data_IF_575752698550
#
_entry.id   IF_575752698550
#
_cell.length_a   1.000
_cell.length_b   1.000
_cell.length_c   1.000
_cell.angle_alpha   90.00
_cell.angle_beta   90.00
_cell.angle_gamma   90.00
#
_symmetry.space_group_name_H-M   'P 1'
#
loop_
_entity.id
_entity.type
_entity.pdbx_description
1 polymer ?
#
# COMPACT_ATOMS: atom_id res chain seq x y z
N UNK A 1 0.49 10.55 13.10
CA UNK A 1 1.20 9.82 12.12
C UNK A 1 1.88 11.11 11.10
N UNK A 2 2.67 10.60 10.81
CA UNK A 2 3.88 11.70 9.21
C UNK A 2 2.61 11.68 8.18
N UNK A 3 2.13 12.41 7.25
CA UNK A 3 2.11 12.01 6.15
C UNK A 3 2.94 11.54 5.15
N UNK A 4 4.02 11.74 5.74
CA UNK A 4 5.06 10.97 4.71
C UNK A 4 4.91 9.89 4.33
N UNK A 5 4.03 8.64 5.02
CA UNK A 5 3.73 7.19 4.52
C UNK A 5 2.44 7.32 4.35
N UNK A 6 2.02 8.54 3.81
CA UNK A 6 -0.16 8.06 3.08
C UNK A 6 -0.29 7.66 2.25
N UNK A 7 0.80 8.11 1.37
CA UNK A 7 1.51 7.59 -0.15
C UNK A 7 1.71 6.07 -0.33
N UNK A 8 2.96 5.49 0.42
CA UNK A 8 2.89 4.00 0.72
C UNK A 8 1.78 3.16 1.17
N UNK A 9 1.01 3.88 2.12
CA UNK A 9 -0.29 3.41 2.70
C UNK A 9 -1.19 2.82 1.52
N UNK A 10 -1.72 4.14 1.04
CA UNK A 10 -2.31 4.06 -0.38
C UNK A 10 -2.49 3.09 -1.44
N UNK A 11 -0.39 3.13 -1.65
CA UNK A 11 0.28 2.01 -2.74
C UNK A 11 0.16 0.84 -2.15
N UNK A 12 0.26 0.16 -1.36
CA UNK A 12 0.08 -1.05 -0.70
C UNK A 12 -1.72 -1.14 -0.69
N UNK A 13 -2.53 -0.44 -0.44
CA UNK A 13 -3.82 -0.93 -0.94
C UNK A 13 -4.52 -1.07 -2.20
N UNK A 14 -3.33 -0.38 -2.81
CA UNK A 14 -4.00 -0.51 -3.94
C UNK A 14 -3.21 -1.84 -4.92
N UNK A 15 -2.35 -2.58 -3.91
CA UNK A 15 -2.07 -4.03 -4.91
C UNK A 15 -2.42 -4.56 -3.79
N UNK A 16 -2.92 -4.91 -2.93
CA UNK A 16 -3.36 -6.17 -1.94
C UNK A 16 -4.84 -5.80 -2.07
N UNK A 17 -5.65 -4.87 -1.57
CA UNK A 17 -6.72 -4.28 -1.26
C UNK A 17 -7.06 -4.72 0.36
N UNK A 18 -6.79 -3.64 0.95
CA UNK A 18 -6.30 -3.89 2.19
C UNK A 18 -7.52 -3.23 3.14
N UNK A 19 -7.47 -1.76 2.54
CA UNK A 19 -8.66 -0.84 3.56
C UNK A 19 -9.73 -0.64 2.99
N UNK A 20 -10.70 -0.35 3.89
CA UNK A 20 -11.53 -0.46 4.08
C UNK A 20 -12.05 1.68 3.16
N UNK A 21 -13.42 1.65 1.99
CA UNK A 21 -13.58 2.43 1.84
C UNK A 21 -13.29 4.25 2.57
N UNK A 22 -13.49 3.74 4.07
CA UNK A 22 -13.65 4.40 5.12
C UNK A 22 -11.58 4.75 5.46
N UNK A 23 -11.23 4.03 5.81
CA UNK A 23 -9.49 4.16 5.57
C UNK A 23 -8.78 4.86 4.28
N UNK A 24 -9.43 4.67 3.09
CA UNK A 24 -8.95 5.24 2.18
C UNK A 24 -9.31 6.59 2.33
N UNK A 25 -10.33 6.95 3.03
CA UNK A 25 -11.02 8.90 2.96
C UNK A 25 -10.30 9.01 3.90
N UNK A 26 -10.47 8.86 5.23
CA UNK A 26 -9.72 9.31 6.17
C UNK A 26 -8.05 9.48 5.85
N UNK A 27 -6.85 8.35 5.16
CA UNK A 27 -6.12 8.75 4.78
C UNK A 27 -5.65 10.17 3.51
N UNK A 28 -6.70 10.49 2.82
CA UNK A 28 -7.05 11.21 1.90
C UNK A 28 -7.41 12.66 2.88
N UNK A 29 -8.11 12.41 3.83
CA UNK A 29 -8.15 14.15 4.25
C UNK A 29 -6.96 13.89 5.00
N UNK A 30 -6.38 13.20 5.65
CA UNK A 30 -5.39 13.10 6.76
C UNK A 30 -4.10 14.01 5.82
N UNK A 31 -3.73 13.87 4.39
CA UNK A 31 -3.07 14.14 4.02
C UNK A 31 -3.25 15.81 3.59
N UNK A 32 -4.05 16.60 3.55
CA UNK A 32 -4.84 17.84 3.60
C UNK A 32 -4.94 18.54 4.84
N UNK A 33 -4.69 17.85 5.79
CA UNK A 33 -4.62 18.32 7.29
C UNK A 33 -6.24 18.64 7.18
N UNK A 34 -7.10 18.00 6.71
CA UNK A 34 -8.59 17.88 7.11
C UNK A 34 -8.85 16.78 7.84
N UNK A 35 -8.22 15.89 8.42
CA UNK A 35 -8.84 14.91 8.89
C UNK A 35 -8.64 15.17 10.71
N UNK A 36 -9.57 15.09 11.28
CA UNK A 36 -9.74 14.58 13.05
C UNK A 36 -9.76 12.96 13.14
N UNK A 37 -8.90 13.08 14.52
CA UNK A 37 -9.05 11.53 15.22
C UNK A 37 -8.00 10.02 14.67
N UNK A 38 -7.96 9.62 15.42
CA UNK A 38 -6.90 7.77 15.23
C UNK A 38 -7.53 7.52 14.01
N UNK A 39 -6.24 6.74 13.43
CA UNK A 39 -6.29 5.82 12.38
C UNK A 39 -6.01 4.80 12.87
N UNK A 40 -7.39 4.00 11.73
CA UNK A 40 -7.71 2.59 12.13
C UNK A 40 -6.50 1.94 12.73
N UNK A 41 -6.85 0.52 13.37
CA UNK A 41 -5.73 -0.17 13.39
C UNK A 41 -4.82 -1.05 12.20
N UNK A 42 -6.06 -1.10 10.59
CA UNK A 42 -5.73 -1.31 9.97
C UNK A 42 -4.40 -0.44 9.44
N UNK A 43 -4.88 0.97 9.39
CA UNK A 43 -3.51 2.06 8.58
C UNK A 43 -2.98 1.64 9.36
N UNK A 44 -2.20 1.10 11.15
CA UNK A 44 -1.51 1.14 11.84
C UNK A 44 -0.66 0.00 11.34
N UNK A 45 -1.13 -0.89 11.19
CA UNK A 45 -0.79 -2.10 10.53
C UNK A 45 0.09 -2.20 9.75
N UNK A 46 -0.53 -1.96 8.54
CA UNK A 46 0.23 -1.19 7.36
C UNK A 46 1.65 0.14 7.60
N UNK A 47 1.59 0.78 8.23
CA UNK A 47 2.40 1.90 8.81
C UNK A 47 3.78 0.82 9.16
N UNK A 48 3.03 0.10 10.07
CA UNK A 48 4.10 -0.78 10.90
C UNK A 48 4.56 -2.02 9.57
N UNK A 49 4.09 -1.70 8.72
CA UNK A 49 4.85 -2.91 7.95
C UNK A 49 6.17 -1.85 7.20
N UNK A 50 5.43 -0.91 6.80
CA UNK A 50 6.17 0.28 5.84
C UNK A 50 7.57 0.37 6.66
N UNK A 51 7.60 0.65 7.78
CA UNK A 51 8.77 1.07 8.94
C UNK A 51 9.16 0.44 9.23
N UNK A 52 9.16 -0.68 9.29
CA UNK A 52 9.62 -2.15 9.71
C UNK A 52 10.39 -2.84 8.81
N UNK A 53 10.28 -2.73 7.27
CA UNK A 53 10.72 -3.53 6.42
C UNK A 53 11.59 -2.26 5.45
N UNK A 54 11.18 -0.99 5.63
CA UNK A 54 11.65 0.10 4.94
C UNK A 54 11.46 0.13 3.51
N UNK A 55 9.72 -0.19 3.60
CA UNK A 55 8.98 -0.99 1.88
C UNK A 55 9.31 0.76 1.62
N UNK A 56 8.99 0.72 0.19
CA UNK A 56 9.01 2.09 -0.78
C UNK A 56 7.88 1.73 -1.80
N UNK A 57 6.71 2.36 -2.35
CA UNK A 57 6.27 2.01 -3.53
C UNK A 57 7.15 1.91 -4.63
N UNK A 58 6.95 0.80 -5.50
CA UNK A 58 7.50 0.97 -6.55
C UNK A 58 7.22 1.70 -7.97
N UNK A 59 8.01 2.22 -8.77
CA UNK A 59 7.56 2.32 -10.05
C UNK A 59 6.54 2.43 -10.23
N UNK A 60 5.74 3.09 -11.14
CA UNK A 60 4.22 1.95 -11.83
C UNK A 60 4.23 2.82 -12.89
N UNK A 61 3.41 2.38 -13.84
CA UNK A 61 3.27 3.11 -15.31
C UNK A 61 1.95 1.78 -15.75
N UNK A 62 1.20 2.81 -16.83
CA UNK A 62 0.30 2.13 -17.46
C UNK A 62 0.87 1.12 -18.55
N UNK A 63 0.62 -0.26 -18.84
CA UNK A 63 1.06 -1.18 -19.41
C UNK A 63 0.69 -1.34 -20.86
N UNK A 64 0.26 -1.61 -21.82
CA UNK A 64 0.20 -1.65 -23.28
C UNK A 64 -1.37 -2.39 -23.22
N UNK A 65 -1.77 -2.86 -22.37
CA UNK A 65 -2.99 -3.41 -22.31
C UNK A 65 -4.06 -2.71 -21.42
N UNK A 66 -4.07 -1.49 -20.96
CA UNK A 66 -4.03 -0.60 -19.47
C UNK A 66 -4.04 -1.47 -18.36
N UNK A 67 -3.25 -2.98 -18.11
CA UNK A 67 -2.55 -3.40 -17.37
C UNK A 67 -1.46 -2.30 -16.30
N UNK A 68 -1.67 -2.35 -15.17
CA UNK A 68 -0.74 -1.77 -13.95
C UNK A 68 0.57 -2.60 -14.80
N UNK A 69 1.51 -2.09 -14.89
CA UNK A 69 3.08 -2.32 -13.98
C UNK A 69 3.80 -1.58 -13.29
N UNK A 70 4.66 -2.38 -12.80
CA UNK A 70 5.49 -1.90 -11.93
C UNK A 70 7.25 -1.95 -11.91
N UNK A 71 7.73 -1.30 -11.76
CA UNK A 71 9.66 -1.48 -12.15
C UNK A 71 10.31 -2.63 -10.88
N UNK A 72 11.05 -3.56 -11.46
CA UNK A 72 11.32 -4.52 -10.75
C UNK A 72 12.62 -4.80 -11.14
N UNK A 73 13.58 -4.45 -10.81
CA UNK A 73 15.17 -4.36 -11.35
C UNK A 73 15.26 -3.93 -12.78
N UNK A 74 15.29 -3.10 -12.69
CA UNK A 74 15.10 -2.28 -14.63
C UNK A 74 14.09 -2.76 -15.33
N UNK A 75 13.33 -4.10 -14.98
CA UNK A 75 12.15 -4.67 -15.49
C UNK A 75 10.57 -4.01 -15.56
N UNK A 76 9.80 -3.98 -16.60
CA UNK A 76 8.26 -3.49 -16.34
C UNK A 76 7.69 -5.15 -16.03
N UNK A 77 6.98 -5.18 -14.86
CA UNK A 77 6.45 -6.74 -14.80
C UNK A 77 5.10 -6.10 -14.87
N UNK A 78 4.17 -7.19 -14.87
CA UNK A 78 2.46 -6.69 -14.56
C UNK A 78 2.41 -6.64 -12.79
N UNK A 79 1.52 -5.75 -12.69
CA UNK A 79 0.73 -5.50 -10.88
C UNK A 79 0.76 -6.87 -10.66
N UNK A 80 0.22 -7.89 -11.28
CA UNK A 80 -0.91 -8.87 -11.11
C UNK A 80 0.50 -10.08 -10.38
N UNK A 81 1.62 -9.76 -10.87
CA UNK A 81 2.97 -10.39 -10.24
C UNK A 81 3.49 -10.27 -9.26
N UNK A 82 3.30 -8.73 -8.48
CA UNK A 82 3.79 -7.95 -7.47
C UNK A 82 3.72 -8.69 -6.19
N UNK A 83 2.62 -9.40 -5.95
CA UNK A 83 2.40 -10.27 -4.85
C UNK A 83 3.76 -11.83 -4.86
N UNK A 84 3.55 -12.78 -6.06
CA UNK A 84 4.69 -13.62 -6.23
C UNK A 84 5.77 -13.04 -6.75
N UNK A 85 5.92 -12.16 -6.66
CA UNK A 85 7.78 -11.22 -6.57
C UNK A 85 8.45 -11.07 -5.18
N UNK A 86 7.65 -10.79 -4.19
CA UNK A 86 7.96 -9.97 -3.13
C UNK A 86 7.11 -10.79 -2.41
N UNK A 87 7.31 -12.31 -1.79
CA UNK A 87 6.96 -13.30 -0.94
C UNK A 87 6.68 -12.56 0.65
N UNK A 88 7.72 -12.23 0.90
CA UNK A 88 7.95 -11.49 2.16
C UNK A 88 6.78 -10.40 2.90
N UNK A 89 6.95 -9.44 1.87
CA UNK A 89 6.32 -8.51 2.25
C UNK A 89 4.64 -9.24 1.92
N UNK A 90 4.24 -10.09 1.66
CA UNK A 90 2.85 -10.50 0.80
C UNK A 90 2.16 -11.21 2.02
N UNK A 91 3.43 -11.87 2.79
CA UNK A 91 2.50 -12.83 4.05
C UNK A 91 2.32 -11.81 4.96
N UNK A 92 3.17 -10.31 5.43
CA UNK A 92 3.11 -9.56 6.09
C UNK A 92 1.69 -9.15 6.40
N UNK A 93 0.71 -8.72 4.85
CA UNK A 93 0.20 -7.36 4.15
C UNK A 93 -1.06 -8.82 4.58
N UNK A 94 -1.26 -10.43 3.80
CA UNK A 94 -2.27 -11.37 4.42
C UNK A 94 -2.41 -11.86 5.57
N UNK A 95 -1.30 -11.51 6.50
CA UNK A 95 -1.75 -11.52 7.60
C UNK A 95 -2.74 -10.04 8.37
N UNK A 96 -2.94 -9.05 7.89
CA UNK A 96 -3.13 -8.20 8.37
C UNK A 96 -4.44 -8.50 8.29
N UNK A 97 -5.01 -8.72 6.92
CA UNK A 97 -6.74 -9.16 6.16
C UNK A 97 -6.95 -10.06 6.55
N UNK A 98 -6.31 -11.07 7.27
CA UNK A 98 -7.11 -12.28 7.57
C UNK A 98 -7.22 -11.97 9.22
N UNK A 99 -6.89 -10.96 9.72
CA UNK A 99 -7.21 -10.57 10.99
C UNK A 99 -9.02 -9.97 11.43
N UNK A 100 -9.37 -9.81 10.47
CA UNK A 100 -10.86 -9.34 10.13
C UNK A 100 -12.17 -10.85 11.51
#
# INVERSE_FOLDING_TARGET
MNTEYNHEILALDSLYDVLTWYDRCWLHLHSFDKQSGPPSPRILALLKVITDSHWRAPQRRAGQDRCGQYEHYGEWLEITDYAANNPKITEQIERIKSQE
#
